data_IF_767403726576
#
_entry.id   IF_767403726576
#
_cell.length_a   1.000
_cell.length_b   1.000
_cell.length_c   1.000
_cell.angle_alpha   90.00
_cell.angle_beta   90.00
_cell.angle_gamma   90.00
#
_symmetry.space_group_name_H-M   'P 1'
#
loop_
_entity.id
_entity.type
_entity.pdbx_description
1 polymer ?
#
# COMPACT_ATOMS: atom_id res chain seq x y z
N UNK A 1 -85.64 61.41 -80.08
CA UNK A 1 -85.89 60.68 -81.15
C UNK A 1 -86.80 59.54 -81.31
N UNK A 2 -87.36 59.00 -81.71
CA UNK A 2 -89.06 57.80 -81.84
C UNK A 2 -90.13 58.02 -81.47
N UNK A 3 -90.45 58.85 -80.64
CA UNK A 3 -91.85 58.94 -80.19
C UNK A 3 -92.47 60.81 -80.00
N UNK A 4 -91.65 61.47 -80.36
CA UNK A 4 -91.84 62.73 -80.62
C UNK A 4 -92.13 63.39 -82.14
N UNK A 5 -92.07 62.78 -82.87
CA UNK A 5 -92.55 62.85 -84.25
C UNK A 5 -94.10 62.50 -84.57
N UNK A 6 -94.61 61.66 -83.83
CA UNK A 6 -95.84 61.43 -84.11
C UNK A 6 -97.19 61.99 -83.59
N UNK A 7 -96.78 62.81 -82.76
CA UNK A 7 -98.06 63.93 -82.08
C UNK A 7 -97.70 65.36 -83.28
N UNK A 8 -97.45 65.23 -84.37
CA UNK A 8 -97.86 66.22 -85.58
C UNK A 8 -98.53 65.94 -86.73
N UNK A 9 -99.21 64.74 -86.41
CA UNK A 9 -100.00 64.03 -88.03
C UNK A 9 -101.33 64.34 -88.11
N UNK A 10 -101.84 64.16 -87.02
CA UNK A 10 -103.21 63.94 -86.98
C UNK A 10 -103.97 64.78 -86.27
N UNK A 11 -104.68 65.99 -86.63
CA UNK A 11 -106.04 66.70 -86.97
C UNK A 11 -105.85 68.30 -87.68
N UNK A 12 -105.14 68.04 -88.51
CA UNK A 12 -105.66 69.22 -90.03
C UNK A 12 -106.39 68.34 -91.31
N UNK A 13 -108.21 68.55 -91.03
CA UNK A 13 -109.05 68.26 -91.88
C UNK A 13 -109.93 68.28 -91.81
N UNK A 14 -110.58 69.24 -92.02
CA UNK A 14 -112.44 69.74 -91.96
C UNK A 14 -112.13 71.19 -91.75
N UNK A 15 -111.83 71.85 -92.51
CA UNK A 15 -112.26 72.32 -94.43
C UNK A 15 -114.25 73.04 -94.03
N UNK A 16 -114.04 74.33 -94.40
CA UNK A 16 -114.55 75.31 -94.85
C UNK A 16 -116.39 74.64 -94.11
N UNK A 17 -117.03 76.43 -94.31
CA UNK A 17 -117.70 76.77 -95.11
C UNK A 17 -118.26 78.25 -94.79
N UNK A 18 -118.40 79.01 -94.86
CA UNK A 18 -119.47 80.39 -95.10
C UNK A 18 -119.56 80.98 -94.14
N UNK A 19 -119.21 82.66 -94.36
CA UNK A 19 -119.64 83.43 -95.15
C UNK A 19 -120.79 83.22 -96.02
N UNK A 20 -122.00 84.25 -95.09
CA UNK A 20 -123.11 84.71 -95.74
C UNK A 20 -123.86 84.93 -94.85
N UNK A 21 -124.20 86.13 -94.48
CA UNK A 21 -124.80 87.62 -94.86
C UNK A 21 -126.79 87.21 -95.66
N UNK A 22 -127.25 88.04 -95.08
CA UNK A 22 -128.83 88.35 -94.80
C UNK A 22 -129.83 87.63 -93.39
N UNK A 23 -130.78 88.05 -92.77
CA UNK A 23 -131.03 89.44 -92.77
C UNK A 23 -132.04 89.81 -91.63
N UNK A 24 -132.22 91.25 -90.89
CA UNK A 24 -133.13 91.36 -90.63
C UNK A 24 -133.08 92.75 -90.47
N UNK A 25 -133.03 94.11 -91.27
CA UNK A 25 -134.73 94.80 -91.79
C UNK A 25 -135.06 95.77 -91.44
N UNK A 26 -134.27 96.90 -91.96
CA UNK A 26 -135.02 98.18 -90.96
C UNK A 26 -136.57 98.38 -91.14
N UNK A 27 -137.54 98.14 -89.82
CA UNK A 27 -138.80 98.96 -89.93
C UNK A 27 -139.75 97.54 -90.96
N UNK A 28 -140.74 97.15 -90.23
CA UNK A 28 -141.99 97.55 -89.99
C UNK A 28 -142.99 97.78 -89.00
N UNK A 29 -143.48 98.90 -88.59
CA UNK A 29 -144.25 98.87 -87.50
C UNK A 29 -145.83 97.47 -88.20
N UNK A 30 -146.23 96.62 -87.35
CA UNK A 30 -146.10 96.34 -85.67
C UNK A 30 -145.92 95.01 -85.69
N UNK A 31 -145.34 93.78 -85.50
CA UNK A 31 -145.77 92.96 -84.65
C UNK A 31 -144.61 92.51 -83.98
N UNK A 32 -144.85 91.16 -82.94
CA UNK A 32 -144.08 91.28 -81.56
C UNK A 32 -143.15 90.36 -81.64
N UNK A 33 -142.37 89.58 -82.66
CA UNK A 33 -141.66 88.19 -82.65
C UNK A 33 -140.03 88.58 -82.96
N UNK A 34 -139.42 89.19 -84.07
CA UNK A 34 -137.91 89.38 -84.08
C UNK A 34 -137.09 89.62 -82.93
N UNK A 35 -137.43 90.88 -82.20
CA UNK A 35 -136.67 91.02 -81.14
C UNK A 35 -136.74 90.42 -80.11
N UNK A 36 -137.58 89.45 -79.82
CA UNK A 36 -137.48 87.91 -78.89
C UNK A 36 -136.07 86.94 -79.27
N UNK A 37 -135.61 86.59 -80.78
CA UNK A 37 -134.83 86.32 -81.01
C UNK A 37 -133.50 86.44 -80.50
N UNK A 38 -133.21 87.76 -81.21
CA UNK A 38 -131.99 88.21 -81.27
C UNK A 38 -131.62 88.23 -79.80
N UNK A 39 -132.67 88.93 -78.88
CA UNK A 39 -131.99 88.77 -77.11
C UNK A 39 -132.08 87.71 -76.73
N UNK A 40 -132.54 86.33 -77.20
CA UNK A 40 -132.20 85.28 -77.09
C UNK A 40 -131.02 84.57 -77.00
N UNK A 41 -130.56 84.88 -78.50
CA UNK A 41 -129.14 84.56 -78.83
C UNK A 41 -128.32 85.29 -78.13
N UNK A 42 -128.17 86.82 -77.61
CA UNK A 42 -127.85 87.31 -77.17
C UNK A 42 -127.19 86.96 -75.75
N UNK A 43 -128.39 86.60 -74.96
CA UNK A 43 -128.50 85.79 -73.42
C UNK A 43 -128.04 84.48 -73.86
N UNK A 44 -128.37 83.64 -74.83
CA UNK A 44 -127.03 82.32 -75.16
C UNK A 44 -125.74 82.72 -75.22
N UNK A 45 -125.34 83.66 -76.13
CA UNK A 45 -124.10 84.13 -75.69
C UNK A 45 -123.09 84.49 -74.79
N UNK A 46 -123.84 85.59 -74.37
CA UNK A 46 -124.01 85.76 -72.52
C UNK A 46 -123.56 85.08 -71.73
N UNK A 47 -124.31 83.79 -71.98
CA UNK A 47 -124.27 82.47 -70.85
C UNK A 47 -123.44 81.72 -71.36
N UNK A 48 -123.03 81.24 -72.40
CA UNK A 48 -121.93 80.36 -73.18
C UNK A 48 -121.26 81.38 -72.87
N UNK A 49 -120.21 82.47 -72.70
CA UNK A 49 -119.26 82.72 -72.61
C UNK A 49 -119.13 83.51 -71.15
N UNK A 50 -120.24 83.46 -70.03
CA UNK A 50 -120.09 83.33 -68.70
C UNK A 50 -119.56 81.72 -68.39
N UNK A 51 -120.03 80.92 -68.86
CA UNK A 51 -119.86 79.26 -68.51
C UNK A 51 -118.37 79.16 -69.42
N UNK A 52 -117.66 79.67 -70.32
CA UNK A 52 -116.39 80.25 -70.73
C UNK A 52 -115.24 80.45 -69.70
N UNK A 53 -115.80 81.12 -69.48
CA UNK A 53 -115.38 82.32 -67.95
C UNK A 53 -115.10 81.28 -66.83
N UNK A 54 -115.97 80.95 -66.56
CA UNK A 54 -116.13 79.80 -65.29
C UNK A 54 -115.06 78.79 -65.62
N UNK A 55 -115.38 78.10 -66.80
CA UNK A 55 -114.38 77.10 -67.22
C UNK A 55 -112.72 77.42 -67.19
N UNK A 56 -112.70 78.28 -67.77
CA UNK A 56 -111.34 79.01 -67.65
C UNK A 56 -110.57 79.44 -66.39
N UNK A 57 -111.33 79.70 -65.31
CA UNK A 57 -111.05 80.03 -63.92
C UNK A 57 -110.74 78.62 -63.43
N UNK A 58 -111.40 77.51 -63.98
CA UNK A 58 -111.40 76.07 -62.98
C UNK A 58 -110.30 75.97 -63.86
N UNK A 59 -109.78 75.42 -64.86
CA UNK A 59 -108.46 74.74 -65.56
C UNK A 59 -107.51 75.83 -65.01
N UNK A 60 -107.52 77.30 -64.93
CA UNK A 60 -106.58 77.94 -64.24
C UNK A 60 -106.51 77.13 -62.78
N UNK A 61 -107.29 77.36 -61.78
CA UNK A 61 -107.11 76.69 -60.96
C UNK A 61 -106.64 74.92 -61.43
N UNK A 62 -107.27 74.26 -61.77
CA UNK A 62 -106.75 72.71 -61.99
C UNK A 62 -105.61 73.09 -62.38
N UNK A 63 -104.70 74.01 -63.45
CA UNK A 63 -103.27 74.32 -63.65
C UNK A 63 -102.70 74.41 -62.62
N UNK A 64 -103.02 75.46 -61.75
CA UNK A 64 -102.04 75.70 -60.61
C UNK A 64 -101.98 74.15 -59.33
N UNK A 65 -103.12 73.61 -59.25
CA UNK A 65 -102.94 72.50 -58.84
C UNK A 65 -102.11 71.46 -59.43
N UNK A 66 -102.12 71.13 -60.73
CA UNK A 66 -100.72 69.95 -61.36
C UNK A 66 -99.59 70.54 -60.96
N UNK A 67 -99.75 71.89 -61.26
CA UNK A 67 -98.46 72.71 -61.19
C UNK A 67 -97.67 72.37 -59.91
N UNK A 68 -98.42 72.34 -58.59
CA UNK A 68 -97.99 72.50 -56.62
C UNK A 68 -98.02 70.93 -57.13
N UNK A 69 -98.68 69.70 -57.54
CA UNK A 69 -98.47 68.23 -56.82
C UNK A 69 -97.48 68.07 -58.02
N UNK A 70 -96.77 68.42 -58.78
CA UNK A 70 -95.56 68.55 -60.08
C UNK A 70 -94.50 68.83 -59.24
N UNK A 71 -94.47 70.32 -58.15
CA UNK A 71 -93.56 70.66 -57.31
C UNK A 71 -93.29 69.29 -56.23
N UNK A 72 -94.53 69.01 -55.51
CA UNK A 72 -94.54 67.98 -54.08
C UNK A 72 -94.27 66.55 -55.12
N UNK A 73 -94.02 66.27 -56.38
CA UNK A 73 -93.76 65.13 -56.62
C UNK A 73 -92.48 65.12 -56.68
N UNK A 74 -91.43 66.43 -57.22
CA UNK A 74 -90.03 66.21 -57.87
C UNK A 74 -89.24 66.67 -56.42
N UNK A 75 -90.01 67.24 -55.05
CA UNK A 75 -89.60 67.04 -53.63
C UNK A 75 -89.55 65.50 -53.16
N UNK A 76 -90.42 64.81 -53.33
CA UNK A 76 -90.60 63.51 -53.13
C UNK A 76 -89.83 62.61 -53.45
N UNK A 77 -89.57 62.75 -55.09
CA UNK A 77 -88.30 62.20 -55.61
C UNK A 77 -87.36 62.79 -55.40
N UNK A 78 -86.53 63.86 -55.10
CA UNK A 78 -85.58 64.15 -54.51
C UNK A 78 -84.87 63.40 -52.71
N UNK A 79 -86.38 63.56 -52.09
CA UNK A 79 -86.22 62.63 -50.52
C UNK A 79 -85.78 61.35 -50.94
N UNK A 80 -86.27 60.63 -51.99
CA UNK A 80 -86.37 59.07 -52.31
C UNK A 80 -84.98 58.74 -52.75
N UNK A 81 -84.14 59.77 -53.46
CA UNK A 81 -82.99 59.96 -53.79
C UNK A 81 -81.93 59.93 -52.58
N UNK A 82 -82.03 60.64 -52.32
CA UNK A 82 -81.66 61.10 -50.60
C UNK A 82 -81.60 59.85 -49.89
N UNK A 83 -82.80 59.13 -49.49
CA UNK A 83 -83.00 58.14 -48.22
C UNK A 83 -82.33 56.48 -49.26
N UNK A 84 -82.24 56.42 -50.85
CA UNK A 84 -81.66 55.51 -51.45
C UNK A 84 -80.33 55.59 -51.06
N UNK A 85 -79.13 56.60 -50.83
CA UNK A 85 -78.21 56.66 -50.85
C UNK A 85 -77.76 56.27 -49.21
N UNK A 86 -78.57 56.68 -48.24
CA UNK A 86 -78.33 56.82 -46.72
C UNK A 86 -78.51 55.26 -46.53
N UNK A 87 -79.68 54.28 -47.42
CA UNK A 87 -79.78 53.53 -47.16
C UNK A 87 -78.31 52.52 -47.77
N UNK A 88 -77.96 52.73 -49.29
CA UNK A 88 -77.22 52.12 -49.95
C UNK A 88 -75.31 51.91 -48.51
N UNK A 89 -75.48 53.63 -48.20
CA UNK A 89 -74.35 53.55 -46.89
C UNK A 89 -74.51 52.94 -45.83
N UNK A 90 -75.75 52.82 -45.18
CA UNK A 90 -75.63 52.06 -43.83
C UNK A 90 -75.92 50.68 -44.55
N UNK A 91 -75.88 50.04 -45.40
CA UNK A 91 -76.06 48.54 -45.94
C UNK A 91 -74.54 48.29 -46.16
N UNK A 92 -73.37 49.18 -46.32
CA UNK A 92 -72.41 48.91 -46.38
C UNK A 92 -71.86 48.94 -45.44
N UNK A 93 -71.85 50.13 -43.97
CA UNK A 93 -71.35 49.66 -42.96
C UNK A 93 -71.50 48.17 -42.20
N UNK A 94 -73.15 47.80 -42.75
CA UNK A 94 -73.37 46.76 -41.64
C UNK A 94 -72.81 45.25 -42.28
N UNK A 95 -72.43 45.54 -44.32
CA UNK A 95 -71.46 44.48 -44.34
C UNK A 95 -70.09 44.32 -43.80
N UNK A 96 -69.49 45.58 -43.74
CA UNK A 96 -67.89 46.10 -43.03
C UNK A 96 -68.06 45.58 -41.18
N UNK A 97 -69.13 45.86 -40.60
CA UNK A 97 -69.60 45.17 -39.35
C UNK A 97 -70.02 43.68 -39.41
N UNK A 98 -70.49 43.35 -40.11
CA UNK A 98 -70.20 41.58 -39.66
C UNK A 98 -68.88 41.04 -40.61
N UNK A 99 -68.17 41.58 -41.61
CA UNK A 99 -67.52 41.27 -41.66
C UNK A 99 -65.88 40.85 -40.78
N UNK A 100 -66.04 42.31 -40.00
CA UNK A 100 -65.13 42.43 -38.45
C UNK A 100 -65.71 40.98 -38.05
N UNK A 101 -67.13 41.31 -37.23
CA UNK A 101 -67.60 40.29 -36.35
C UNK A 101 -67.10 38.68 -37.03
N UNK A 102 -67.22 38.43 -38.42
CA UNK A 102 -66.64 37.43 -38.53
C UNK A 102 -65.24 36.86 -38.23
N UNK A 103 -64.79 37.69 -38.52
CA UNK A 103 -63.26 37.72 -38.32
C UNK A 103 -62.95 37.75 -37.04
N UNK A 104 -62.97 38.68 -36.04
CA UNK A 104 -63.80 38.65 -34.82
C UNK A 104 -63.60 37.06 -34.47
N UNK A 105 -64.56 36.55 -34.46
CA UNK A 105 -65.28 34.80 -34.25
C UNK A 105 -63.90 34.10 -34.24
N UNK A 106 -63.43 34.35 -35.79
CA UNK A 106 -62.72 33.22 -35.92
C UNK A 106 -61.18 32.87 -35.28
N UNK A 107 -60.90 34.81 -35.56
CA UNK A 107 -59.77 34.67 -34.33
C UNK A 107 -60.18 34.33 -32.65
N UNK A 108 -60.89 34.51 -31.93
CA UNK A 108 -61.46 34.31 -30.62
C UNK A 108 -61.45 32.49 -30.97
N UNK A 109 -62.38 31.68 -31.49
CA UNK A 109 -61.82 30.12 -32.05
C UNK A 109 -59.84 29.85 -32.10
N UNK A 110 -59.04 30.45 -32.72
CA UNK A 110 -57.61 29.86 -32.91
C UNK A 110 -57.24 30.50 -31.53
N UNK A 111 -57.62 31.93 -31.05
CA UNK A 111 -57.29 32.17 -29.97
C UNK A 111 -57.60 31.11 -28.74
N UNK A 112 -58.59 30.35 -28.76
CA UNK A 112 -59.21 29.49 -27.70
C UNK A 112 -58.61 27.87 -27.54
N UNK A 113 -57.93 27.69 -29.22
CA UNK A 113 -57.81 26.21 -29.45
C UNK A 113 -56.23 26.54 -29.25
N UNK A 114 -55.17 27.69 -29.59
CA UNK A 114 -54.05 27.96 -28.86
C UNK A 114 -53.90 27.89 -27.31
N UNK A 115 -54.64 28.91 -26.86
CA UNK A 115 -55.05 28.48 -25.61
C UNK A 115 -55.01 27.02 -24.58
N UNK A 116 -56.09 26.16 -25.53
CA UNK A 116 -55.55 24.72 -24.76
C UNK A 116 -54.38 23.77 -24.98
N UNK A 117 -54.00 24.37 -26.20
CA UNK A 117 -52.92 23.92 -26.51
C UNK A 117 -51.57 24.24 -25.24
N UNK A 118 -51.78 25.52 -25.27
CA UNK A 118 -50.52 25.74 -24.02
C UNK A 118 -51.20 24.84 -22.85
N UNK A 119 -52.27 25.88 -22.36
CA UNK A 119 -52.48 24.25 -21.46
C UNK A 119 -52.04 23.12 -21.21
N UNK A 120 -52.35 22.02 -22.44
CA UNK A 120 -52.08 20.73 -22.43
C UNK A 120 -50.67 20.64 -22.19
N UNK A 121 -49.78 22.05 -22.90
CA UNK A 121 -48.21 21.74 -22.55
C UNK A 121 -47.87 21.77 -21.53
N UNK A 122 -48.31 22.93 -20.41
CA UNK A 122 -48.38 22.46 -19.67
C UNK A 122 -48.56 22.38 -18.03
N UNK A 123 -49.34 21.46 -18.58
CA UNK A 123 -49.87 20.18 -17.64
C UNK A 123 -48.74 18.91 -18.42
N UNK A 124 -48.72 18.66 -19.21
CA UNK A 124 -47.58 17.76 -19.60
C UNK A 124 -46.04 17.92 -19.32
N UNK A 125 -45.52 19.23 -18.93
CA UNK A 125 -44.73 19.29 -18.37
C UNK A 125 -44.41 19.45 -17.21
N UNK A 126 -45.36 19.30 -16.11
CA UNK A 126 -45.41 19.97 -14.66
C UNK A 126 -45.49 18.14 -14.57
N UNK A 127 -46.21 17.23 -15.05
CA UNK A 127 -46.23 15.80 -15.02
C UNK A 127 -44.54 15.52 -14.97
N UNK A 128 -43.92 15.86 -16.01
CA UNK A 128 -42.51 15.30 -16.46
C UNK A 128 -41.95 15.82 -15.32
N UNK A 129 -41.60 16.92 -14.93
CA UNK A 129 -41.06 17.94 -14.16
C UNK A 129 -41.31 17.06 -12.24
N UNK A 130 -42.47 16.66 -12.07
CA UNK A 130 -43.00 15.72 -11.42
C UNK A 130 -42.37 14.78 -11.07
N UNK A 131 -42.44 13.98 -12.21
CA UNK A 131 -41.81 12.66 -12.61
C UNK A 131 -39.98 12.44 -12.14
N UNK A 132 -39.86 13.93 -12.88
CA UNK A 132 -38.27 13.88 -12.71
C UNK A 132 -37.98 14.52 -10.71
N UNK A 133 -38.50 15.16 -10.68
CA UNK A 133 -38.56 15.32 -9.27
C UNK A 133 -38.39 14.19 -8.07
N UNK A 134 -39.62 13.44 -8.68
CA UNK A 134 -39.53 12.09 -8.12
C UNK A 134 -38.67 11.43 -8.05
N UNK A 135 -38.08 10.56 -8.92
CA UNK A 135 -37.18 10.02 -9.31
C UNK A 135 -35.89 10.43 -8.86
N UNK A 136 -35.52 11.71 -8.63
CA UNK A 136 -34.16 12.45 -8.08
C UNK A 136 -34.22 11.81 -6.45
N UNK A 137 -35.56 12.03 -5.94
CA UNK A 137 -35.87 12.22 -4.52
C UNK A 137 -35.16 10.65 -4.25
N UNK A 138 -35.75 9.85 -4.99
CA UNK A 138 -35.76 8.35 -4.46
C UNK A 138 -34.42 7.71 -4.83
N UNK A 139 -34.08 8.26 -6.02
CA UNK A 139 -32.13 8.33 -5.96
C UNK A 139 -31.33 8.91 -4.76
N UNK A 140 -31.73 10.29 -4.46
CA UNK A 140 -31.07 10.85 -3.17
C UNK A 140 -31.92 9.94 -1.90
N UNK A 141 -32.90 9.35 -1.65
CA UNK A 141 -33.05 8.53 -0.31
C UNK A 141 -31.84 7.11 -0.58
N UNK A 142 -31.41 6.15 -2.02
CA UNK A 142 -30.80 5.74 -2.02
C UNK A 142 -29.67 5.72 -1.71
N UNK A 143 -29.12 6.61 -2.04
CA UNK A 143 -27.79 7.41 -2.11
C UNK A 143 -27.68 7.16 -0.35
N UNK A 144 -28.27 8.10 0.45
CA UNK A 144 -28.70 8.65 1.98
C UNK A 144 -28.04 6.92 2.39
N UNK A 145 -28.88 5.79 2.08
CA UNK A 145 -28.79 5.03 2.79
C UNK A 145 -27.44 4.22 2.42
N UNK A 146 -26.88 3.81 1.48
CA UNK A 146 -25.86 3.82 1.09
C UNK A 146 -24.57 4.35 1.70
N UNK A 147 -24.87 5.28 2.22
CA UNK A 147 -23.72 6.36 2.77
C UNK A 147 -23.73 6.55 4.61
N UNK A 148 -25.06 6.06 4.74
CA UNK A 148 -25.24 5.22 6.06
C UNK A 148 -24.72 4.18 6.75
N UNK A 149 -24.36 3.20 5.51
CA UNK A 149 -24.18 1.94 5.62
C UNK A 149 -22.87 1.83 5.41
N UNK A 150 -22.04 2.54 4.59
CA UNK A 150 -20.66 2.86 4.13
C UNK A 150 -20.04 3.64 5.91
N UNK A 151 -20.27 4.75 6.40
CA UNK A 151 -20.61 5.17 7.56
C UNK A 151 -19.98 4.26 8.91
N UNK A 152 -21.67 3.26 9.06
CA UNK A 152 -21.42 2.08 9.86
C UNK A 152 -20.35 1.35 9.70
N UNK A 153 -20.31 0.74 8.84
CA UNK A 153 -18.98 -0.31 8.45
C UNK A 153 -17.63 0.46 9.10
N UNK A 154 -17.30 1.58 8.17
CA UNK A 154 -16.12 2.46 8.76
C UNK A 154 -16.11 2.71 9.98
N UNK A 155 -17.00 2.82 10.82
CA UNK A 155 -16.91 3.22 12.28
C UNK A 155 -16.51 1.55 12.90
N UNK A 156 -17.45 0.58 12.54
CA UNK A 156 -16.93 -0.61 12.80
C UNK A 156 -15.48 -1.11 12.65
N UNK A 157 -14.85 -1.08 11.00
CA UNK A 157 -13.37 -1.01 10.98
C UNK A 157 -12.82 -0.86 11.64
N UNK A 158 -13.02 0.76 12.23
CA UNK A 158 -12.00 1.50 12.94
C UNK A 158 -11.63 0.96 14.34
N UNK A 159 -12.96 0.94 15.01
CA UNK A 159 -13.06 -0.18 16.21
C UNK A 159 -12.47 -1.46 16.42
N UNK A 160 -12.36 -1.93 15.04
CA UNK A 160 -12.09 -3.25 15.13
C UNK A 160 -10.32 -3.14 15.58
N UNK A 161 -9.99 -1.97 13.91
CA UNK A 161 -8.43 -1.55 14.14
C UNK A 161 -7.60 -1.29 15.40
N UNK A 162 -8.38 -0.37 16.06
CA UNK A 162 -7.82 0.60 17.59
C UNK A 162 -7.89 -0.99 18.23
N UNK A 163 -8.49 -2.01 18.51
CA UNK A 163 -8.55 -3.21 18.99
C UNK A 163 -7.36 -3.84 18.61
N UNK A 164 -7.08 -4.04 17.51
CA UNK A 164 -6.09 -5.05 17.15
C UNK A 164 -4.48 -4.07 17.38
N UNK A 165 -4.48 -2.64 17.65
CA UNK A 165 -3.35 -1.73 17.76
C UNK A 165 -3.24 -1.89 18.90
N UNK A 166 -4.34 -1.97 19.69
CA UNK A 166 -4.10 -2.06 21.62
C UNK A 166 -3.38 -3.30 21.64
N UNK A 167 -3.70 -4.81 21.37
CA UNK A 167 -3.36 -6.10 21.14
C UNK A 167 -1.81 -5.97 20.78
N UNK A 168 -1.58 -5.94 19.26
CA UNK A 168 -0.42 -5.68 18.93
C UNK A 168 0.63 -4.94 20.53
N UNK A 169 0.00 -3.27 20.58
CA UNK A 169 1.07 -2.70 21.74
C UNK A 169 1.59 -3.87 22.40
N UNK A 170 0.64 -4.40 23.38
CA UNK A 170 0.91 -5.45 24.62
C UNK A 170 1.22 -7.07 24.23
N UNK A 171 1.37 -6.99 22.91
CA UNK A 171 2.01 -7.96 22.51
C UNK A 171 3.70 -7.61 22.48
N UNK A 172 3.63 -6.77 21.78
CA UNK A 172 5.11 -6.16 21.52
C UNK A 172 6.27 -5.67 22.97
N UNK A 173 5.02 -5.24 23.92
CA UNK A 173 5.58 -5.14 25.87
C UNK A 173 6.07 -6.28 26.01
N UNK A 174 5.15 -7.24 25.60
CA UNK A 174 5.28 -8.78 25.84
C UNK A 174 7.10 -8.88 25.41
N UNK A 175 6.89 -8.46 24.61
CA UNK A 175 8.24 -9.53 23.76
C UNK A 175 9.58 -8.25 24.24
N UNK A 176 9.58 -7.22 24.29
CA UNK A 176 10.56 -7.00 24.94
C UNK A 176 10.89 -6.88 26.36
N UNK A 177 10.06 -7.18 27.34
CA UNK A 177 10.02 -7.72 28.34
C UNK A 177 10.80 -9.01 28.40
N UNK A 178 10.11 -10.17 27.43
CA UNK A 178 10.82 -11.62 27.36
C UNK A 178 12.24 -11.66 26.59
N UNK A 179 12.36 -10.67 25.91
CA UNK A 179 13.75 -10.03 25.48
C UNK A 179 14.73 -9.66 26.29
N UNK A 180 14.60 -8.82 27.24
CA UNK A 180 14.99 -8.07 28.26
C UNK A 180 15.48 -9.67 28.93
N UNK A 181 14.48 -9.82 29.33
CA UNK A 181 15.06 -11.58 30.93
C UNK A 181 15.67 -12.39 30.13
N UNK A 182 15.73 -12.52 28.54
CA UNK A 182 16.47 -13.82 27.74
C UNK A 182 18.13 -13.16 27.51
N UNK A 183 18.20 -11.70 27.76
CA UNK A 183 19.52 -11.11 27.17
C UNK A 183 19.96 -11.28 29.36
N UNK A 184 19.09 -10.67 30.17
CA UNK A 184 19.55 -11.05 31.64
C UNK A 184 20.05 -12.53 31.97
N UNK A 185 19.07 -13.50 31.38
CA UNK A 185 19.37 -15.21 31.86
C UNK A 185 21.11 -15.56 30.95
N UNK A 186 21.17 -14.91 29.53
CA UNK A 186 22.24 -15.11 28.44
C UNK A 186 23.51 -14.70 29.39
N UNK A 187 23.54 -13.48 29.62
CA UNK A 187 24.37 -12.71 30.41
C UNK A 187 24.65 -13.47 31.83
N UNK A 188 23.75 -13.53 32.71
CA UNK A 188 24.15 -14.40 33.77
C UNK A 188 25.02 -15.79 33.79
N UNK A 189 24.19 -16.56 32.87
CA UNK A 189 24.75 -17.95 32.56
C UNK A 189 26.48 -18.16 31.79
N UNK A 190 26.83 -16.92 31.04
CA UNK A 190 27.80 -16.37 30.11
C UNK A 190 28.73 -16.28 31.74
N UNK A 191 28.33 -15.40 32.44
CA UNK A 191 29.21 -14.90 33.56
C UNK A 191 29.74 -16.30 34.52
N UNK A 192 28.46 -17.37 34.80
CA UNK A 192 28.92 -18.14 35.78
C UNK A 192 29.95 -19.19 35.03
N UNK A 193 29.59 -19.01 33.45
CA UNK A 193 30.21 -20.05 32.40
C UNK A 193 31.69 -19.98 32.70
N UNK A 194 32.60 -18.70 32.54
CA UNK A 194 33.32 -17.82 32.59
C UNK A 194 33.89 -17.76 34.25
N UNK A 195 33.24 -17.37 35.21
CA UNK A 195 34.09 -17.75 36.47
C UNK A 195 34.35 -19.23 37.10
N UNK A 196 33.42 -20.40 36.21
CA UNK A 196 33.77 -21.36 36.73
C UNK A 196 35.34 -21.77 35.24
N UNK A 197 35.38 -21.53 34.41
CA UNK A 197 36.39 -21.86 33.27
C UNK A 197 37.10 -21.60 34.15
N UNK A 198 37.24 -20.28 34.57
CA UNK A 198 38.74 -19.65 35.34
C UNK A 198 39.01 -20.08 36.57
N UNK A 199 38.22 -20.72 37.01
CA UNK A 199 38.23 -21.31 38.24
C UNK A 199 38.68 -23.09 38.53
N UNK A 200 38.20 -23.59 37.22
CA UNK A 200 39.27 -24.53 36.83
C UNK A 200 40.83 -25.00 36.16
N UNK A 201 40.48 -23.96 35.14
CA UNK A 201 41.65 -23.26 35.01
C UNK A 201 42.82 -23.41 36.12
N UNK A 202 42.90 -22.41 37.16
CA UNK A 202 43.15 -21.75 38.11
C UNK A 202 43.78 -23.45 39.06
N UNK A 203 42.56 -24.16 39.06
CA UNK A 203 42.93 -25.73 39.59
C UNK A 203 43.92 -26.32 38.68
N UNK A 204 43.75 -26.17 37.84
CA UNK A 204 44.42 -27.02 36.59
C UNK A 204 46.08 -26.87 36.85
N UNK A 205 46.30 -25.36 36.63
CA UNK A 205 47.55 -24.95 37.22
C UNK A 205 48.29 -24.95 38.26
N UNK A 206 47.28 -25.22 39.26
CA UNK A 206 48.41 -25.80 40.76
C UNK A 206 48.63 -27.17 41.01
N UNK A 207 47.31 -27.84 40.27
CA UNK A 207 47.88 -29.54 40.30
C UNK A 207 49.06 -29.82 39.56
N UNK A 208 49.12 -28.77 38.27
CA UNK A 208 50.29 -29.08 37.08
C UNK A 208 51.92 -28.80 37.88
N UNK A 209 51.64 -27.75 38.37
CA UNK A 209 52.60 -26.56 39.31
C UNK A 209 52.93 -28.45 40.80
N UNK A 210 52.23 -28.84 41.30
CA UNK A 210 52.39 -29.57 42.50
C UNK A 210 52.91 -30.61 41.42
N UNK A 211 52.57 -31.30 40.58
CA UNK A 211 53.19 -32.28 39.79
C UNK A 211 54.61 -32.93 39.25
N UNK A 212 54.93 -30.90 38.70
CA UNK A 212 56.07 -30.90 38.48
C UNK A 212 56.76 -31.12 40.12
N UNK A 213 56.60 -30.39 40.88
CA UNK A 213 57.33 -29.92 42.38
C UNK A 213 57.90 -31.77 42.77
N UNK A 214 56.80 -32.26 42.21
CA UNK A 214 56.82 -34.04 42.77
C UNK A 214 57.21 -34.70 41.70
N UNK A 215 57.56 -34.77 40.56
CA UNK A 215 58.40 -35.28 39.44
C UNK A 215 59.71 -34.81 40.04
N UNK A 216 60.18 -33.37 40.09
CA UNK A 216 61.52 -32.72 40.38
C UNK A 216 61.96 -34.15 41.52
N UNK A 217 61.29 -33.81 42.47
CA UNK A 217 61.71 -34.55 43.80
C UNK A 217 61.71 -36.04 43.73
N UNK A 218 61.31 -36.47 42.63
CA UNK A 218 61.61 -38.17 42.26
C UNK A 218 63.05 -38.01 41.54
N UNK A 219 63.18 -37.17 40.71
CA UNK A 219 64.33 -37.14 39.69
C UNK A 219 65.57 -36.84 40.62
N UNK A 220 65.34 -35.97 41.57
CA UNK A 220 66.50 -35.37 42.72
C UNK A 220 66.56 -37.00 43.57
N UNK A 221 65.78 -37.80 43.64
CA UNK A 221 66.12 -39.00 44.40
C UNK A 221 66.48 -40.00 43.92
N UNK A 222 66.00 -40.21 42.73
CA UNK A 222 66.82 -41.07 41.89
C UNK A 222 68.21 -40.61 41.40
N UNK A 223 68.55 -39.05 41.36
CA UNK A 223 69.96 -38.64 41.40
C UNK A 223 70.66 -39.22 42.61
N UNK A 224 70.42 -39.19 44.09
CA UNK A 224 70.79 -39.53 44.80
C UNK A 224 71.00 -40.74 44.83
N UNK A 225 69.83 -41.83 45.13
CA UNK A 225 70.55 -43.57 44.72
C UNK A 225 71.15 -43.44 43.68
N UNK A 226 71.38 -43.43 42.38
CA UNK A 226 72.56 -43.27 41.40
C UNK A 226 73.81 -42.86 42.26
N UNK A 227 74.42 -42.13 42.39
CA UNK A 227 75.05 -41.47 43.53
C UNK A 227 75.69 -42.35 44.53
N UNK A 228 74.85 -43.03 45.69
CA UNK A 228 74.63 -43.85 46.59
C UNK A 228 75.38 -44.84 45.74
N UNK A 229 75.17 -45.67 45.23
CA UNK A 229 74.89 -47.26 44.20
C UNK A 229 76.36 -46.91 43.92
N UNK A 230 77.15 -46.07 42.93
CA UNK A 230 78.42 -45.70 42.61
C UNK A 230 79.54 -45.69 43.55
N UNK A 231 78.93 -44.43 45.01
CA UNK A 231 79.90 -44.56 46.08
C UNK A 231 79.69 -45.99 46.36
N UNK A 232 78.91 -46.58 46.62
CA UNK A 232 79.30 -47.99 47.62
C UNK A 232 79.82 -49.10 46.83
N UNK A 233 79.36 -49.26 45.45
CA UNK A 233 80.36 -49.86 44.54
C UNK A 233 81.55 -49.53 44.92
N UNK A 234 82.12 -48.32 44.62
CA UNK A 234 83.48 -47.60 44.30
C UNK A 234 84.25 -48.13 45.95
N UNK A 235 83.54 -48.00 46.66
CA UNK A 235 84.11 -48.75 48.20
C UNK A 235 84.41 -49.95 48.08
N UNK A 236 83.58 -50.88 47.85
CA UNK A 236 83.98 -52.17 47.53
C UNK A 236 84.84 -52.66 46.53
N UNK A 237 85.05 -51.69 45.33
CA UNK A 237 86.45 -52.05 44.91
C UNK A 237 87.78 -51.43 45.28
N UNK A 238 87.67 -50.87 46.12
CA UNK A 238 88.32 -50.08 47.29
C UNK A 238 88.95 -50.96 48.01
N UNK A 239 88.24 -51.97 48.65
CA UNK A 239 88.80 -52.74 49.81
C UNK A 239 89.20 -54.11 48.88
N UNK A 240 88.33 -54.56 47.90
CA UNK A 240 89.01 -55.74 47.29
C UNK A 240 90.60 -55.49 46.87
N UNK A 241 90.62 -54.03 45.86
CA UNK A 241 91.95 -53.62 45.66
C UNK A 241 92.79 -53.76 46.96
N UNK A 242 92.71 -53.16 47.92
CA UNK A 242 93.62 -53.55 49.03
C UNK A 242 93.48 -54.40 49.77
N UNK A 243 92.39 -55.82 49.21
CA UNK A 243 92.83 -56.87 50.41
C UNK A 243 93.36 -57.65 49.36
N UNK A 244 93.65 -57.80 47.50
CA UNK A 244 94.97 -58.20 46.78
C UNK A 244 96.13 -57.44 46.99
N UNK A 245 96.26 -56.25 47.25
CA UNK A 245 97.35 -55.70 47.82
C UNK A 245 97.79 -56.46 48.91
N UNK A 246 96.65 -56.89 50.28
CA UNK A 246 97.51 -57.37 51.29
C UNK A 246 97.79 -58.98 50.89
N UNK A 247 96.43 -59.73 50.45
CA UNK A 247 97.34 -60.81 49.67
C UNK A 247 98.30 -60.93 49.62
N UNK A 248 99.06 -60.19 48.37
CA UNK A 248 100.36 -60.54 47.71
C UNK A 248 101.48 -59.63 48.66
N UNK A 249 101.09 -59.06 49.47
CA UNK A 249 102.25 -58.68 50.74
C UNK A 249 102.41 -59.99 51.81
N UNK A 250 101.25 -60.94 51.77
CA UNK A 250 101.21 -61.85 53.06
C UNK A 250 101.84 -63.29 52.03
N UNK A 251 102.04 -63.38 51.05
CA UNK A 251 102.29 -64.48 49.90
C UNK A 251 104.05 -63.31 49.62
N UNK A 252 104.32 -62.47 49.61
CA UNK A 252 105.88 -62.29 49.76
C UNK A 252 106.71 -62.43 51.32
N UNK A 253 105.91 -62.58 52.16
CA UNK A 253 106.49 -63.06 53.45
C UNK A 253 106.45 -65.41 53.38
N UNK A 254 105.80 -65.81 52.74
CA UNK A 254 105.81 -66.97 52.45
C UNK A 254 107.00 -67.62 51.43
N UNK A 255 106.93 -66.77 50.68
CA UNK A 255 108.05 -67.16 49.96
C UNK A 255 109.63 -66.91 49.78
N UNK A 256 109.97 -66.23 50.68
CA UNK A 256 110.72 -66.28 51.96
C UNK A 256 111.58 -67.48 52.29
N UNK A 257 110.80 -68.74 52.24
CA UNK A 257 111.21 -70.03 52.91
C UNK A 257 112.30 -71.03 51.51
N UNK A 258 112.28 -70.31 50.42
CA UNK A 258 112.88 -70.83 49.20
C UNK A 258 114.00 -70.41 48.79
N UNK A 259 114.67 -68.99 48.59
CA UNK A 259 115.36 -68.09 48.06
C UNK A 259 115.93 -67.14 48.98
N UNK A 260 117.17 -67.33 49.16
CA UNK A 260 118.60 -66.80 49.62
C UNK A 260 117.81 -65.35 49.65
N UNK A 261 117.71 -63.97 50.43
CA UNK A 261 117.81 -62.87 49.93
C UNK A 261 119.41 -61.83 49.26
N UNK A 262 120.24 -62.44 49.21
CA UNK A 262 121.27 -62.34 48.57
C UNK A 262 121.17 -62.65 47.17
N UNK A 263 120.33 -64.05 46.60
CA UNK A 263 120.13 -64.18 44.77
C UNK A 263 119.65 -63.37 44.37
N UNK A 264 118.39 -62.84 45.46
CA UNK A 264 117.10 -62.15 44.65
C UNK A 264 117.88 -60.30 44.52
N UNK A 265 118.67 -60.11 45.11
CA UNK A 265 119.15 -58.51 45.29
C UNK A 265 120.60 -58.62 44.27
N UNK A 266 121.49 -59.70 43.89
CA UNK A 266 122.05 -59.97 42.89
C UNK A 266 121.46 -60.06 41.35
N UNK A 267 120.29 -60.61 41.33
CA UNK A 267 119.37 -60.60 40.22
C UNK A 267 118.79 -59.09 39.81
N UNK A 268 118.26 -58.78 40.72
CA UNK A 268 118.22 -57.04 41.05
C UNK A 268 119.18 -56.18 40.12
N UNK A 269 120.82 -56.71 40.83
CA UNK A 269 121.20 -55.72 40.30
C UNK A 269 122.10 -56.09 38.86
N UNK A 270 121.82 -57.45 38.56
CA UNK A 270 121.97 -57.96 36.90
C UNK A 270 121.38 -57.39 35.98
N UNK A 271 120.19 -57.30 36.77
CA UNK A 271 118.51 -57.31 35.49
C UNK A 271 118.45 -55.62 35.43
N UNK A 272 119.09 -54.90 36.45
CA UNK A 272 118.42 -53.32 36.63
C UNK A 272 117.21 -53.07 37.13
N UNK A 273 116.58 -53.99 37.60
CA UNK A 273 115.37 -53.69 37.77
C UNK A 273 115.39 -53.56 39.37
N UNK A 274 114.48 -52.90 39.67
CA UNK A 274 113.98 -52.67 41.51
C UNK A 274 113.36 -54.35 42.15
N UNK A 275 114.11 -54.55 42.97
CA UNK A 275 114.07 -55.76 43.57
C UNK A 275 112.49 -56.02 43.87
N UNK A 276 111.71 -55.24 43.96
CA UNK A 276 110.08 -55.15 43.64
C UNK A 276 110.07 -55.96 42.30
N UNK A 277 109.82 -54.85 41.64
CA UNK A 277 109.81 -55.08 39.99
C UNK A 277 110.12 -56.41 39.57
N UNK A 278 111.16 -56.99 39.78
CA UNK A 278 111.40 -58.60 39.45
C UNK A 278 110.32 -59.55 40.16
N UNK A 279 110.05 -59.20 41.28
CA UNK A 279 109.21 -59.71 41.86
C UNK A 279 108.24 -59.87 41.17
N UNK A 280 107.78 -58.81 40.97
CA UNK A 280 106.45 -58.79 39.99
C UNK A 280 106.55 -59.36 38.81
N UNK A 281 107.30 -59.31 38.25
CA UNK A 281 107.87 -60.38 37.00
C UNK A 281 108.16 -61.61 36.58
N UNK A 282 108.47 -62.00 38.06
CA UNK A 282 108.95 -63.36 38.85
C UNK A 282 107.15 -64.18 39.23
N UNK A 283 106.66 -63.07 39.51
CA UNK A 283 105.04 -63.38 40.04
C UNK A 283 104.14 -64.18 38.75
N UNK A 284 104.52 -65.47 37.90
CA UNK A 284 103.81 -66.00 37.18
C UNK A 284 101.74 -65.32 37.72
N UNK A 285 101.02 -64.84 36.73
CA UNK A 285 100.38 -64.34 37.42
C UNK A 285 99.15 -66.12 38.18
N UNK A 286 99.09 -65.80 39.00
CA UNK A 286 97.78 -65.79 39.58
C UNK A 286 96.30 -65.95 38.52
N UNK A 287 96.39 -66.55 37.55
CA UNK A 287 95.21 -66.92 36.77
C UNK A 287 94.08 -66.90 37.21
N UNK A 288 93.80 -67.84 39.06
CA UNK A 288 92.69 -68.00 39.24
C UNK A 288 92.31 -67.21 40.13
N UNK A 289 93.53 -66.15 40.73
CA UNK A 289 92.97 -65.13 41.62
C UNK A 289 92.75 -63.65 40.28
N UNK A 290 92.97 -63.81 39.57
CA UNK A 290 92.80 -62.92 38.13
C UNK A 290 91.53 -63.02 37.73
N UNK A 291 91.11 -64.31 38.02
CA UNK A 291 89.67 -65.15 37.01
C UNK A 291 88.82 -64.67 38.09
N UNK A 292 89.19 -64.51 39.46
CA UNK A 292 88.37 -64.55 40.67
C UNK A 292 88.01 -62.84 40.36
N UNK A 293 88.58 -62.06 40.31
CA UNK A 293 89.07 -60.96 40.14
C UNK A 293 87.59 -60.24 39.21
N UNK A 294 88.23 -60.78 37.66
CA UNK A 294 87.10 -60.76 36.54
C UNK A 294 85.51 -60.93 36.98
N UNK A 295 85.09 -62.07 37.70
CA UNK A 295 84.38 -62.23 38.30
C UNK A 295 82.80 -61.57 38.95
N UNK A 296 84.05 -61.29 39.53
CA UNK A 296 83.47 -60.11 40.74
C UNK A 296 83.12 -58.80 40.11
N UNK A 297 83.84 -58.01 39.05
CA UNK A 297 83.46 -56.95 38.56
C UNK A 297 82.34 -57.60 37.41
N UNK A 298 82.07 -58.27 37.01
CA UNK A 298 81.20 -58.38 36.24
C UNK A 298 79.80 -58.07 36.96
N UNK A 299 79.84 -59.60 38.31
CA UNK A 299 78.78 -59.15 39.13
C UNK A 299 78.49 -57.73 39.62
N UNK A 300 79.04 -56.43 39.44
CA UNK A 300 78.88 -55.66 40.36
C UNK A 300 78.34 -54.60 39.08
N UNK A 301 78.72 -55.12 37.71
CA UNK A 301 78.10 -54.58 36.52
C UNK A 301 76.92 -54.96 36.12
N UNK A 302 76.26 -55.90 36.70
CA UNK A 302 75.03 -56.71 36.66
C UNK A 302 74.44 -55.99 38.01
N UNK A 303 74.66 -55.40 39.28
CA UNK A 303 74.25 -55.29 40.66
C UNK A 303 74.06 -53.67 40.20
N UNK A 304 75.10 -53.15 39.29
CA UNK A 304 74.32 -51.58 38.46
C UNK A 304 73.26 -51.57 37.94
N UNK A 305 73.29 -52.28 36.85
CA UNK A 305 72.25 -52.50 35.88
C UNK A 305 70.87 -52.75 36.17
N UNK A 306 71.02 -53.49 37.63
CA UNK A 306 69.70 -54.38 38.57
C UNK A 306 69.50 -52.73 38.95
N UNK A 307 70.08 -52.25 39.83
CA UNK A 307 69.67 -50.71 40.46
C UNK A 307 68.99 -49.66 39.53
N UNK A 308 69.58 -49.73 38.34
CA UNK A 308 69.31 -48.67 37.17
C UNK A 308 67.81 -49.25 36.99
N UNK A 309 67.42 -50.56 36.48
CA UNK A 309 66.10 -51.13 36.08
C UNK A 309 65.21 -50.76 37.31
N UNK A 310 65.35 -50.93 38.22
CA UNK A 310 64.66 -50.86 39.56
C UNK A 310 64.45 -49.18 40.02
N UNK A 311 65.33 -48.12 39.43
CA UNK A 311 65.01 -46.58 39.41
C UNK A 311 64.38 -46.68 37.99
N UNK A 312 64.23 -46.99 37.03
CA UNK A 312 63.20 -47.13 36.17
C UNK A 312 62.07 -47.20 35.94
N UNK A 313 61.83 -48.18 37.22
CA UNK A 313 60.65 -49.28 37.34
C UNK A 313 59.38 -48.34 37.91
N UNK A 314 58.02 -48.73 37.31
CA UNK A 314 56.91 -48.06 37.99
C UNK A 314 56.63 -48.61 39.31
N UNK A 315 56.18 -48.24 40.33
CA UNK A 315 55.97 -48.63 41.94
C UNK A 315 55.58 -49.99 41.88
N UNK A 316 55.73 -51.08 43.10
CA UNK A 316 57.05 -50.81 43.67
C UNK A 316 58.31 -50.79 43.75
N UNK A 317 58.98 -50.24 44.03
CA UNK A 317 60.69 -50.33 43.46
C UNK A 317 61.18 -50.11 44.85
N UNK A 318 61.01 -49.67 46.20
CA UNK A 318 61.82 -49.11 47.44
C UNK A 318 61.75 -50.62 48.04
N UNK A 319 61.18 -51.65 48.33
CA UNK A 319 61.38 -52.83 49.24
C UNK A 319 62.62 -53.35 47.97
N UNK A 320 62.52 -53.55 46.89
CA UNK A 320 63.61 -54.25 45.49
C UNK A 320 64.78 -53.88 46.17
N UNK A 321 64.74 -52.17 46.00
CA UNK A 321 66.21 -51.39 45.95
C UNK A 321 66.59 -51.52 47.28
N UNK A 322 66.03 -51.55 48.47
CA UNK A 322 66.83 -51.65 49.43
C UNK A 322 67.14 -53.18 49.76
N UNK A 323 66.85 -53.98 49.71
CA UNK A 323 67.42 -55.48 49.61
C UNK A 323 68.53 -55.46 48.42
N UNK A 324 68.73 -54.90 47.66
CA UNK A 324 69.70 -55.00 46.72
C UNK A 324 70.93 -54.13 46.91
N UNK A 325 70.84 -52.62 47.97
CA UNK A 325 71.71 -52.35 48.55
C UNK A 325 71.95 -53.25 49.78
N UNK A 326 71.26 -54.02 50.49
CA UNK A 326 71.34 -54.31 51.72
C UNK A 326 72.37 -55.48 51.53
N UNK A 327 72.27 -56.12 49.99
CA UNK A 327 73.19 -57.38 50.01
C UNK A 327 74.44 -56.78 49.54
N UNK A 328 74.79 -55.59 49.38
CA UNK A 328 76.00 -55.19 48.54
C UNK A 328 76.35 -54.40 49.90
N UNK A 329 75.78 -53.67 50.71
CA UNK A 329 76.45 -53.86 52.13
C UNK A 329 76.92 -54.62 52.64
N UNK A 330 76.21 -55.96 52.97
CA UNK A 330 76.83 -56.64 53.47
C UNK A 330 77.86 -57.60 53.05
N UNK A 331 77.89 -57.64 51.12
CA UNK A 331 79.46 -57.89 50.64
C UNK A 331 80.84 -57.12 51.21
N UNK A 332 80.34 -55.53 52.02
CA UNK A 332 81.44 -54.58 52.03
C UNK A 332 81.48 -55.26 53.60
N UNK A 333 80.78 -55.24 54.39
CA UNK A 333 81.01 -55.80 55.61
C UNK A 333 81.72 -57.16 55.83
N UNK A 334 81.81 -58.35 54.62
CA UNK A 334 82.28 -59.34 54.09
C UNK A 334 83.85 -58.85 54.17
N UNK A 335 83.81 -58.28 53.79
CA UNK A 335 85.47 -57.38 52.66
C UNK A 335 85.92 -56.58 53.82
N UNK A 336 85.44 -56.16 54.60
CA UNK A 336 86.42 -55.33 55.70
C UNK A 336 86.66 -56.38 56.64
N UNK A 337 85.63 -57.06 56.95
CA UNK A 337 86.34 -58.51 57.85
C UNK A 337 87.74 -58.99 57.37
N UNK A 338 87.76 -59.50 56.02
CA UNK A 338 88.32 -60.13 55.32
C UNK A 338 89.77 -59.37 55.44
N UNK A 339 89.58 -58.57 55.19
CA UNK A 339 90.89 -57.13 55.27
C UNK A 339 91.31 -57.37 56.55
N UNK A 340 90.21 -57.00 57.60
CA UNK A 340 90.80 -56.75 59.07
C UNK A 340 92.03 -58.21 59.68
N UNK A 341 90.84 -59.41 59.28
CA UNK A 341 91.82 -60.33 59.02
C UNK A 341 93.45 -60.77 58.64
N UNK A 342 92.97 -60.50 57.83
CA UNK A 342 94.96 -60.34 56.59
C UNK A 342 95.82 -59.44 56.88
N UNK A 343 95.12 -58.09 57.56
CA UNK A 343 96.17 -57.43 58.93
C UNK A 343 96.62 -57.91 59.63
N UNK A 344 95.67 -58.67 60.36
CA UNK A 344 95.61 -59.13 62.02
C UNK A 344 96.36 -60.05 61.60
N UNK A 345 97.03 -61.12 60.34
CA UNK A 345 98.15 -62.01 59.71
C UNK A 345 99.49 -61.40 59.59
N UNK A 346 99.42 -60.13 59.17
CA UNK A 346 100.50 -59.53 58.60
C UNK A 346 101.25 -58.97 59.97
N UNK A 347 100.70 -58.43 60.83
CA UNK A 347 101.35 -58.26 62.42
C UNK A 347 101.44 -58.66 62.64
#
# INVERSE_FOLDING_TARGET
QQEKEDLQGKLKLREHLCQTAGKSEATPAPSKNIDLEMKQLQCKLKNSNTETTKQSTTIKSLKNQVQEKEGRIQELRAKISQFERDLAMKRHLIEDLRSHLKKNQENEKTSKETLESLERKVKALAEDKKASIDSLKQRFNVAMKEKSQYEQMYHKAKDELEKKDLKLTKLESKMIETECAMTDLETAASEQLHSLAKQSAQALETLQKELLLTSDKVEEFKTFVKTLTRELHHSIQELRTKIKLAKKMGGMKACKKGLSQECLQLAASILNVSTTDLYEILQEGDDEETAKTKMEFEKDKEWLQHIQKLLEAQFPFASYLMDAILEKLNERKKLVEEYSSLMKQTV
#
